data_IF_173055879060
#
_entry.id   IF_173055879060
#
_cell.length_a   1.000
_cell.length_b   1.000
_cell.length_c   1.000
_cell.angle_alpha   90.00
_cell.angle_beta   90.00
_cell.angle_gamma   90.00
#
_symmetry.space_group_name_H-M   'P 1'
#
loop_
_entity.id
_entity.type
_entity.pdbx_description
1 polymer ?
#
# COMPACT_ATOMS: atom_id res chain seq x y z
N UNK A 1 49.87 -71.71 37.85
CA UNK A 1 51.50 -71.00 36.87
C UNK A 1 50.65 -70.24 35.08
N UNK A 2 51.29 -69.06 35.18
CA UNK A 2 51.26 -68.27 34.12
C UNK A 2 49.86 -67.27 33.35
N UNK A 3 49.48 -66.56 33.98
CA UNK A 3 50.02 -65.36 33.00
C UNK A 3 49.60 -65.01 31.77
N UNK A 4 48.47 -63.69 32.12
CA UNK A 4 48.77 -62.73 30.58
C UNK A 4 47.52 -62.98 29.78
N UNK A 5 46.16 -62.59 29.00
CA UNK A 5 46.68 -61.16 28.11
C UNK A 5 44.90 -60.26 28.28
N UNK A 6 44.89 -59.04 28.21
CA UNK A 6 44.21 -58.21 28.00
C UNK A 6 43.53 -58.38 26.72
N UNK A 7 41.96 -57.75 26.43
CA UNK A 7 41.73 -56.63 25.60
C UNK A 7 40.38 -56.39 25.99
N UNK A 8 40.36 -55.35 26.42
CA UNK A 8 38.44 -54.74 26.74
C UNK A 8 38.62 -54.68 25.39
N UNK A 9 37.24 -54.66 24.45
CA UNK A 9 36.91 -53.73 23.23
C UNK A 9 35.51 -53.01 23.83
N UNK A 10 35.50 -51.59 24.07
CA UNK A 10 34.27 -51.03 24.53
C UNK A 10 34.18 -50.34 23.08
N UNK A 11 32.77 -51.27 22.68
CA UNK A 11 32.00 -50.91 21.61
C UNK A 11 31.25 -49.42 21.61
N UNK A 12 31.52 -48.11 21.25
CA UNK A 12 30.82 -47.10 21.38
C UNK A 12 29.53 -47.11 20.31
N UNK A 13 28.79 -47.14 20.84
CA UNK A 13 27.14 -47.00 20.14
C UNK A 13 27.14 -45.79 19.68
N UNK A 14 27.07 -45.60 18.17
CA UNK A 14 27.22 -44.29 18.02
C UNK A 14 25.03 -43.66 17.69
N UNK A 15 24.37 -43.37 18.38
CA UNK A 15 23.08 -43.08 18.22
C UNK A 15 23.49 -42.08 16.70
N UNK A 16 22.49 -41.73 16.16
CA UNK A 16 22.30 -40.75 15.31
C UNK A 16 21.15 -40.05 15.76
N UNK A 17 21.58 -39.05 16.42
CA UNK A 17 20.86 -37.48 16.60
C UNK A 17 20.38 -37.19 15.42
N UNK A 18 19.17 -37.50 14.99
CA UNK A 18 18.40 -37.02 13.45
C UNK A 18 18.08 -35.72 13.95
N UNK A 19 18.75 -34.46 13.99
CA UNK A 19 18.39 -33.32 14.01
C UNK A 19 17.10 -32.81 12.59
N UNK A 20 16.20 -32.58 13.10
CA UNK A 20 14.99 -32.16 12.55
C UNK A 20 15.49 -30.96 12.60
N UNK A 21 16.00 -30.53 11.29
CA UNK A 21 16.19 -29.17 10.63
C UNK A 21 14.78 -28.65 10.60
N UNK A 22 14.07 -27.47 11.57
CA UNK A 22 13.18 -27.08 11.39
C UNK A 22 13.55 -25.58 10.49
N UNK A 23 13.32 -25.71 9.42
CA UNK A 23 13.50 -24.73 8.56
C UNK A 23 12.36 -23.37 8.80
N UNK A 24 13.20 -22.51 9.41
CA UNK A 24 12.60 -21.40 10.08
C UNK A 24 11.78 -20.56 8.73
N UNK A 25 10.13 -20.23 9.61
CA UNK A 25 9.62 -20.02 8.36
C UNK A 25 9.06 -18.44 7.99
N UNK A 26 11.04 -17.96 7.79
CA UNK A 26 10.73 -16.76 7.59
C UNK A 26 11.49 -15.96 5.94
N UNK A 27 10.66 -16.93 5.64
CA UNK A 27 10.99 -16.99 3.83
C UNK A 27 9.99 -16.42 2.84
N UNK A 28 8.56 -16.86 3.46
CA UNK A 28 7.41 -16.82 2.76
C UNK A 28 7.19 -15.22 2.31
N UNK A 29 7.24 -14.94 3.17
CA UNK A 29 6.63 -13.45 2.85
C UNK A 29 7.41 -12.39 1.97
N UNK A 30 9.10 -12.23 2.12
CA UNK A 30 9.26 -11.88 1.60
C UNK A 30 9.54 -12.10 0.33
N UNK A 31 9.41 -13.71 0.14
CA UNK A 31 9.10 -14.32 -1.35
C UNK A 31 7.57 -13.73 -2.17
N UNK A 32 6.55 -13.52 -1.08
CA UNK A 32 5.42 -12.80 -1.33
C UNK A 32 5.43 -10.96 -1.74
N UNK A 33 6.53 -10.55 -1.31
CA UNK A 33 6.97 -9.21 -1.73
C UNK A 33 7.53 -9.23 -2.68
N UNK A 34 8.19 -10.17 -3.32
CA UNK A 34 9.22 -10.63 -4.46
C UNK A 34 8.02 -10.60 -5.58
N UNK A 35 7.71 -11.87 -5.22
CA UNK A 35 6.40 -12.33 -6.48
C UNK A 35 5.09 -10.96 -6.67
N UNK A 36 5.01 -9.76 -6.27
CA UNK A 36 4.07 -9.01 -6.82
C UNK A 36 5.10 -7.70 -6.79
N UNK A 37 6.68 -7.87 -7.34
CA UNK A 37 7.59 -6.79 -7.78
C UNK A 37 7.57 -7.52 -8.90
N UNK A 38 7.69 -8.80 -9.26
CA UNK A 38 8.12 -9.99 -10.12
C UNK A 38 6.43 -9.28 -10.91
N UNK A 39 5.34 -9.62 -11.04
CA UNK A 39 4.05 -9.63 -11.11
C UNK A 39 4.26 -7.88 -11.72
N UNK A 40 4.37 -7.11 -11.30
CA UNK A 40 4.60 -5.75 -11.65
C UNK A 40 5.13 -5.42 -12.97
N UNK A 41 6.50 -6.23 -12.88
CA UNK A 41 7.61 -6.31 -14.02
C UNK A 41 7.10 -6.60 -15.20
N UNK A 42 6.40 -7.69 -15.17
CA UNK A 42 6.10 -8.91 -16.12
C UNK A 42 4.98 -7.78 -16.61
N UNK A 43 3.80 -7.46 -16.14
CA UNK A 43 2.36 -6.36 -16.42
C UNK A 43 3.42 -5.36 -17.18
N UNK A 44 4.20 -4.60 -16.91
CA UNK A 44 5.22 -3.43 -17.92
C UNK A 44 6.06 -3.91 -18.65
N UNK A 45 6.31 -5.34 -19.07
CA UNK A 45 7.22 -5.69 -20.10
C UNK A 45 6.28 -6.33 -21.17
N UNK A 46 5.40 -6.74 -20.67
CA UNK A 46 4.40 -7.72 -21.86
C UNK A 46 2.97 -7.84 -21.85
N UNK A 47 2.19 -6.80 -20.62
CA UNK A 47 0.95 -5.92 -20.34
C UNK A 47 0.42 -5.34 -21.72
N UNK A 48 -1.00 -5.08 -22.13
CA UNK A 48 -1.41 -4.32 -23.22
C UNK A 48 -1.25 -2.84 -22.29
N UNK A 49 -2.09 -1.57 -22.58
CA UNK A 49 -2.52 -0.65 -22.23
C UNK A 49 -2.91 -0.74 -20.86
N UNK A 50 -4.41 -1.42 -21.14
CA UNK A 50 -5.25 -2.01 -19.73
C UNK A 50 -4.61 -2.40 -18.96
N UNK A 51 -4.20 -3.38 -18.82
CA UNK A 51 -3.44 -4.20 -17.65
C UNK A 51 -1.96 -3.31 -17.11
N UNK A 52 -1.29 -2.30 -18.01
CA UNK A 52 -0.67 -1.44 -17.05
C UNK A 52 -1.63 -0.66 -16.69
N UNK A 53 -2.82 0.05 -17.07
CA UNK A 53 -3.36 1.29 -16.38
C UNK A 53 -3.77 0.85 -15.06
N UNK A 54 -4.60 -0.54 -14.92
CA UNK A 54 -5.00 -1.06 -13.55
C UNK A 54 -3.49 -1.23 -12.87
N UNK A 55 -2.53 -1.87 -13.13
CA UNK A 55 -1.36 -2.13 -12.48
C UNK A 55 -0.80 -0.66 -11.85
N UNK A 56 -0.76 0.84 -12.55
CA UNK A 56 -0.67 1.69 -12.25
C UNK A 56 -1.40 2.54 -10.92
N UNK A 57 -3.08 1.64 -11.58
CA UNK A 57 -3.69 2.40 -10.11
C UNK A 57 -3.71 1.22 -9.10
N UNK A 58 -3.27 0.31 -9.10
CA UNK A 58 -2.68 -0.21 -7.84
C UNK A 58 -1.00 -0.15 -7.20
N UNK A 59 -0.23 0.08 -7.74
CA UNK A 59 0.86 0.85 -7.32
C UNK A 59 0.89 1.93 -6.19
N UNK A 60 -0.01 2.86 -6.64
CA UNK A 60 -0.58 4.09 -5.93
C UNK A 60 -0.51 3.88 -4.63
N UNK A 61 -1.00 2.60 -4.05
CA UNK A 61 -1.23 2.33 -2.52
C UNK A 61 -0.48 1.14 -2.31
N UNK A 62 0.61 0.36 -2.85
CA UNK A 62 1.22 -0.57 -2.79
C UNK A 62 2.62 -0.43 -1.94
N UNK A 63 2.58 1.10 -1.97
CA UNK A 63 4.27 0.98 -1.09
C UNK A 63 5.58 0.81 -1.83
N UNK A 64 4.84 0.29 -2.79
CA UNK A 64 6.42 -0.40 -3.55
C UNK A 64 7.13 0.95 -4.26
N UNK A 65 8.81 0.62 -4.41
CA UNK A 65 9.25 2.10 -4.60
C UNK A 65 10.85 1.15 -5.02
N UNK A 66 10.20 -0.19 -5.65
CA UNK A 66 11.30 -0.88 -6.50
C UNK A 66 11.89 0.02 -7.62
N UNK A 67 13.15 0.16 -8.33
CA UNK A 67 13.42 0.65 -9.40
C UNK A 67 12.80 -0.18 -10.34
N UNK A 68 12.87 -1.82 -10.11
CA UNK A 68 13.20 -2.59 -11.50
C UNK A 68 11.75 -2.46 -12.03
N UNK A 69 10.67 -2.03 -11.20
CA UNK A 69 9.34 -1.80 -11.92
C UNK A 69 9.59 -0.28 -12.56
N UNK A 70 10.00 0.26 -12.11
CA UNK A 70 9.64 1.93 -12.11
C UNK A 70 10.44 2.43 -13.65
N UNK A 71 11.74 1.34 -13.66
CA UNK A 71 13.02 1.85 -14.73
C UNK A 71 12.09 1.35 -16.42
N UNK A 72 11.81 0.60 -16.19
CA UNK A 72 11.00 -0.37 -17.18
C UNK A 72 9.31 1.05 -17.61
N UNK A 73 9.54 1.80 -16.94
CA UNK A 73 8.61 3.00 -17.16
C UNK A 73 9.20 4.40 -17.47
N UNK A 74 10.11 4.20 -16.76
CA UNK A 74 10.94 5.74 -17.04
C UNK A 74 11.54 5.81 -19.09
N UNK A 75 12.19 3.98 -18.95
CA UNK A 75 12.14 3.89 -20.65
C UNK A 75 11.15 3.95 -21.71
N UNK A 76 10.35 3.51 -21.80
CA UNK A 76 8.97 3.81 -21.97
C UNK A 76 8.63 4.97 -22.31
N UNK A 77 8.96 5.98 -21.27
CA UNK A 77 8.42 7.12 -21.04
C UNK A 77 9.30 7.87 -22.27
N UNK A 78 10.46 8.14 -21.58
CA UNK A 78 11.92 8.35 -22.19
C UNK A 78 11.57 8.16 -24.09
N UNK A 79 11.05 6.94 -24.56
CA UNK A 79 10.90 6.86 -25.64
C UNK A 79 9.58 7.34 -26.09
N UNK A 80 8.77 7.37 -25.84
CA UNK A 80 7.38 7.96 -26.57
C UNK A 80 7.26 9.21 -26.68
N UNK A 81 7.77 10.37 -25.41
CA UNK A 81 7.02 11.46 -24.66
C UNK A 81 6.82 12.29 -25.66
N UNK A 82 7.65 12.59 -26.61
CA UNK A 82 7.34 13.64 -27.79
C UNK A 82 6.28 13.29 -28.76
N UNK A 83 5.51 12.14 -28.91
CA UNK A 83 4.67 11.53 -29.70
C UNK A 83 3.06 12.17 -28.91
N UNK A 84 2.43 13.26 -29.80
CA UNK A 84 1.41 14.02 -30.17
C UNK A 84 0.38 13.04 -30.20
N UNK A 85 0.53 11.78 -30.50
CA UNK A 85 -1.54 11.25 -30.84
C UNK A 85 -1.92 11.26 -29.38
N UNK A 86 -2.92 11.12 -29.62
CA UNK A 86 -3.74 11.34 -28.01
C UNK A 86 -3.74 10.52 -26.96
N UNK A 87 -4.35 9.26 -27.91
CA UNK A 87 -3.41 7.92 -26.63
C UNK A 87 -2.32 7.95 -26.53
N UNK A 88 -1.07 8.20 -27.37
CA UNK A 88 0.45 8.01 -26.60
C UNK A 88 0.38 9.17 -25.47
N UNK A 89 -0.49 9.99 -26.01
CA UNK A 89 -0.39 11.33 -24.47
C UNK A 89 -0.65 11.16 -23.05
N UNK A 90 -1.63 10.16 -23.63
CA UNK A 90 -2.55 9.68 -22.31
C UNK A 90 -1.47 8.55 -22.04
N UNK A 91 -1.13 7.29 -22.02
CA UNK A 91 -0.18 6.44 -21.63
C UNK A 91 0.73 7.43 -21.06
N UNK A 92 1.63 8.16 -22.10
CA UNK A 92 3.12 8.98 -21.40
C UNK A 92 2.77 9.89 -20.25
N UNK A 93 1.38 10.05 -19.85
CA UNK A 93 1.04 11.05 -18.86
C UNK A 93 0.39 10.40 -17.54
N UNK A 94 -0.07 8.99 -17.99
CA UNK A 94 0.20 7.94 -16.64
C UNK A 94 1.18 7.37 -16.34
N UNK A 95 1.96 7.41 -17.21
CA UNK A 95 3.95 6.64 -16.69
C UNK A 95 4.13 7.53 -16.18
N UNK A 96 4.22 9.21 -16.30
CA UNK A 96 5.09 10.33 -16.00
C UNK A 96 4.10 10.68 -14.26
N UNK A 97 2.92 10.16 -13.93
CA UNK A 97 2.06 9.81 -12.62
C UNK A 97 2.76 8.92 -12.17
N UNK A 98 2.95 8.09 -12.48
CA UNK A 98 3.53 6.30 -11.64
C UNK A 98 4.72 6.44 -11.58
N UNK A 99 5.79 7.03 -12.42
CA UNK A 99 7.31 7.87 -11.51
C UNK A 99 7.20 8.13 -10.53
N UNK A 100 6.60 9.09 -10.22
CA UNK A 100 5.69 10.26 -9.21
C UNK A 100 5.45 8.98 -7.54
N UNK A 101 4.62 8.31 -8.30
CA UNK A 101 4.12 7.15 -7.54
C UNK A 101 5.44 6.06 -6.96
N UNK A 102 6.22 6.13 -7.51
CA UNK A 102 7.53 5.37 -6.94
C UNK A 102 8.30 6.26 -5.27
N UNK A 103 8.08 7.47 -5.64
CA UNK A 103 8.49 8.11 -4.42
C UNK A 103 10.55 8.51 -4.64
N UNK A 104 10.79 7.81 -5.61
CA UNK A 104 12.18 8.09 -5.88
C UNK A 104 12.69 8.84 -6.55
N UNK A 105 13.40 9.72 -5.94
CA UNK A 105 14.25 11.16 -6.47
C UNK A 105 14.83 10.96 -7.56
N UNK A 106 15.20 9.96 -8.43
CA UNK A 106 16.00 9.43 -9.36
C UNK A 106 15.06 9.82 -10.62
N UNK A 107 14.12 9.48 -10.35
CA UNK A 107 12.99 9.97 -11.69
C UNK A 107 12.59 11.52 -11.91
N UNK A 108 12.88 12.29 -10.88
CA UNK A 108 12.66 14.21 -10.74
C UNK A 108 13.37 14.55 -12.25
N UNK A 109 14.66 14.48 -12.31
CA UNK A 109 15.22 14.48 -13.34
C UNK A 109 14.63 14.27 -15.03
N UNK A 110 13.73 12.93 -15.08
CA UNK A 110 13.48 12.69 -16.10
C UNK A 110 12.39 13.54 -16.43
N UNK A 111 11.47 13.73 -15.19
CA UNK A 111 10.15 14.14 -15.25
C UNK A 111 10.18 15.42 -16.12
N UNK A 112 11.73 16.20 -14.90
CA UNK A 112 11.85 18.19 -15.37
C UNK A 112 12.28 17.97 -17.20
N UNK A 113 12.86 17.21 -17.25
CA UNK A 113 13.07 16.88 -19.05
C UNK A 113 11.71 17.12 -20.08
N UNK A 114 11.22 15.79 -19.51
CA UNK A 114 9.35 15.38 -20.41
C UNK A 114 8.96 17.15 -19.61
N UNK A 115 8.56 17.98 -18.57
CA UNK A 115 8.38 19.18 -18.58
C UNK A 115 8.63 20.15 -19.50
N UNK A 116 9.81 20.06 -19.60
CA UNK A 116 10.60 21.24 -20.59
C UNK A 116 10.43 21.02 -22.18
N UNK A 117 10.55 19.24 -22.63
CA UNK A 117 10.79 19.32 -24.02
C UNK A 117 9.47 18.79 -24.65
N UNK A 118 8.59 18.78 -23.44
CA UNK A 118 6.82 17.88 -24.26
C UNK A 118 6.46 18.82 -25.27
N UNK A 119 5.53 19.14 -26.48
CA UNK A 119 4.59 19.53 -26.87
C UNK A 119 3.50 19.33 -26.43
N UNK A 120 3.18 18.25 -25.90
CA UNK A 120 1.65 18.24 -25.34
C UNK A 120 1.25 18.67 -23.49
N UNK A 121 0.47 19.88 -24.01
CA UNK A 121 0.30 20.38 -22.64
C UNK A 121 -0.70 19.64 -21.85
N UNK A 122 -1.10 18.67 -22.12
CA UNK A 122 -1.82 17.03 -21.10
C UNK A 122 -0.89 16.80 -20.75
N UNK A 123 0.33 16.35 -21.38
CA UNK A 123 1.29 15.60 -20.94
C UNK A 123 2.28 16.60 -19.61
N UNK A 124 2.46 17.70 -20.31
CA UNK A 124 2.95 18.57 -19.44
C UNK A 124 2.73 18.79 -18.11
N UNK A 125 0.80 19.11 -18.24
CA UNK A 125 0.07 19.36 -16.72
C UNK A 125 0.48 18.38 -15.54
N UNK A 126 0.21 16.60 -16.40
CA UNK A 126 0.82 15.41 -15.56
C UNK A 126 2.20 15.51 -15.22
N UNK A 127 3.13 15.80 -16.24
CA UNK A 127 4.63 15.73 -15.43
C UNK A 127 4.39 16.86 -14.06
N UNK A 128 3.95 17.59 -14.61
CA UNK A 128 3.99 19.28 -13.17
C UNK A 128 2.72 19.09 -12.21
N UNK A 129 2.53 17.98 -12.33
CA UNK A 129 1.36 17.28 -10.94
C UNK A 129 2.54 16.13 -10.45
N UNK A 130 2.69 15.54 -11.39
CA UNK A 130 4.04 14.25 -10.74
C UNK A 130 5.38 14.87 -9.81
N UNK A 131 5.77 16.34 -10.52
CA UNK A 131 6.91 16.92 -9.60
C UNK A 131 6.51 17.45 -8.48
N UNK A 132 5.07 17.51 -8.32
CA UNK A 132 4.62 17.97 -7.07
C UNK A 132 4.38 17.12 -6.00
N UNK A 133 4.21 15.74 -6.42
CA UNK A 133 3.84 14.59 -5.60
C UNK A 133 4.75 13.64 -5.33
N UNK A 134 6.00 13.76 -6.21
CA UNK A 134 7.17 12.78 -6.03
C UNK A 134 7.46 12.96 -4.27
N UNK A 135 7.71 13.72 -3.64
CA UNK A 135 7.80 14.16 -2.52
C UNK A 135 6.67 13.53 -1.58
N UNK A 136 5.15 13.20 -1.57
CA UNK A 136 4.29 12.80 -1.15
C UNK A 136 4.86 11.44 -0.97
N UNK A 137 5.04 10.80 -2.28
CA UNK A 137 5.38 9.03 -2.35
C UNK A 137 6.47 9.02 -1.32
N UNK A 138 7.55 10.16 -1.47
CA UNK A 138 8.73 9.28 -0.75
C UNK A 138 8.62 9.18 0.65
N UNK A 139 7.19 10.00 1.40
CA UNK A 139 7.22 10.10 2.52
C UNK A 139 5.90 8.72 2.94
N UNK A 140 4.64 8.68 2.01
CA UNK A 140 3.63 7.63 2.24
C UNK A 140 4.32 6.13 2.02
N UNK A 141 5.38 5.96 0.87
CA UNK A 141 5.68 4.49 0.49
C UNK A 141 6.28 3.81 1.65
N UNK A 142 7.14 4.30 2.57
CA UNK A 142 7.96 3.51 3.79
C UNK A 142 6.69 3.23 5.13
N UNK A 143 5.64 4.35 4.76
CA UNK A 143 4.61 4.15 5.86
C UNK A 143 3.74 2.73 5.13
N UNK A 144 3.01 2.63 4.03
CA UNK A 144 2.64 1.94 3.51
C UNK A 144 2.90 -0.05 3.21
N UNK A 145 4.24 0.38 3.13
CA UNK A 145 5.18 -0.73 3.33
C UNK A 145 5.80 -1.22 4.52
N UNK A 146 5.46 -0.75 5.92
CA UNK A 146 6.17 -1.09 7.09
C UNK A 146 5.45 -2.65 7.66
N UNK A 147 6.50 -3.29 7.60
CA UNK A 147 6.55 -4.51 8.23
C UNK A 147 5.70 -5.32 7.08
N UNK A 148 5.34 -5.14 5.86
CA UNK A 148 5.46 -6.21 4.56
C UNK A 148 5.76 -7.42 4.79
N UNK A 149 7.39 -7.63 5.23
CA UNK A 149 8.08 -8.58 5.19
C UNK A 149 7.45 -9.71 6.40
N UNK A 150 6.75 -9.47 7.33
CA UNK A 150 6.04 -9.84 8.24
C UNK A 150 4.92 -10.73 7.98
N UNK A 151 3.77 -9.91 7.43
CA UNK A 151 2.33 -10.13 6.98
C UNK A 151 2.65 -11.36 7.19
N UNK A 152 1.39 -12.03 7.45
CA UNK A 152 1.17 -13.30 6.79
C UNK A 152 0.99 -13.61 5.62
N UNK A 153 1.41 -14.92 5.01
CA UNK A 153 1.46 -15.15 3.51
C UNK A 153 -0.37 -14.66 3.15
N UNK A 154 -0.64 -14.02 1.82
CA UNK A 154 -1.45 -13.63 1.41
C UNK A 154 -2.14 -12.37 1.77
N UNK A 155 -1.18 -11.98 2.93
CA UNK A 155 -1.49 -10.62 3.57
C UNK A 155 -1.06 -9.63 3.35
N UNK A 156 -0.72 -9.26 2.30
CA UNK A 156 -0.17 -8.29 2.25
C UNK A 156 -1.44 -7.05 2.28
N UNK A 157 -2.60 -7.46 1.48
CA UNK A 157 -3.23 -6.68 1.10
C UNK A 157 -3.76 -6.00 2.63
N UNK A 158 -4.11 -6.93 3.45
CA UNK A 158 -4.68 -5.85 4.76
C UNK A 158 -3.95 -5.56 5.14
N UNK A 159 -2.20 -5.55 5.56
CA UNK A 159 -1.11 -5.13 5.79
C UNK A 159 -0.73 -3.90 5.67
N UNK A 160 -1.19 -3.44 4.38
CA UNK A 160 -1.37 -2.25 3.61
C UNK A 160 -2.47 -1.17 4.02
N UNK A 161 -3.54 -1.86 4.41
CA UNK A 161 -4.83 -1.22 4.85
C UNK A 161 -4.43 -0.69 6.44
N UNK A 162 -3.95 -1.87 7.47
CA UNK A 162 -3.73 -1.49 9.17
C UNK A 162 -2.61 -0.51 8.84
N UNK A 163 -2.30 -0.59 8.06
CA UNK A 163 -0.75 0.66 7.84
C UNK A 163 -1.26 2.25 7.79
N UNK A 164 -2.17 1.97 6.47
CA UNK A 164 -2.88 3.63 5.92
C UNK A 164 -3.77 3.94 7.43
N UNK A 165 -4.30 2.94 8.10
CA UNK A 165 -5.64 3.86 8.98
C UNK A 165 -4.44 3.82 10.23
N UNK A 166 -3.22 3.60 10.38
CA UNK A 166 -2.37 3.75 11.61
C UNK A 166 -1.68 5.28 11.44
N UNK A 167 -1.74 5.40 10.10
CA UNK A 167 -0.98 7.04 10.03
C UNK A 167 -2.00 8.20 10.52
N UNK A 168 -0.57 9.13 10.63
CA UNK A 168 -1.65 10.64 11.22
C UNK A 168 -1.54 11.15 9.71
N UNK A 169 -1.02 10.58 8.85
CA UNK A 169 -1.12 11.32 7.47
C UNK A 169 -2.89 11.25 7.26
N UNK A 170 -3.70 12.51 7.06
CA UNK A 170 -5.22 12.14 6.43
C UNK A 170 -4.87 11.61 5.35
N UNK A 171 -4.81 12.00 4.28
CA UNK A 171 -4.59 10.94 2.88
C UNK A 171 -4.55 9.65 2.63
N UNK A 172 -3.55 9.11 3.89
CA UNK A 172 -3.25 7.64 3.81
C UNK A 172 -4.61 6.98 5.06
N UNK A 173 -4.88 8.13 5.93
CA UNK A 173 -6.45 7.07 6.84
C UNK A 173 -7.13 7.45 5.79
N UNK A 174 -7.58 8.41 4.92
CA UNK A 174 -8.66 8.08 3.81
C UNK A 174 -8.51 7.51 2.59
N UNK A 175 -7.42 6.97 2.49
CA UNK A 175 -7.13 5.77 1.25
C UNK A 175 -7.22 4.06 2.49
N UNK A 176 -7.07 4.00 3.32
CA UNK A 176 -7.26 2.95 4.16
C UNK A 176 -8.57 2.79 4.65
N UNK A 177 -9.60 3.68 4.68
CA UNK A 177 -10.70 3.61 4.84
C UNK A 177 -11.98 3.46 3.29
N UNK A 178 -11.34 4.09 1.97
CA UNK A 178 -12.14 3.86 0.99
C UNK A 178 -11.58 1.96 0.78
N UNK A 179 -10.09 1.43 1.31
CA UNK A 179 -9.70 0.40 1.06
C UNK A 179 -10.77 -0.76 1.91
N UNK A 180 -11.20 -0.46 3.39
CA UNK A 180 -12.01 -1.14 4.02
C UNK A 180 -12.69 -1.15 3.40
N UNK A 181 -13.51 0.39 2.50
CA UNK A 181 -14.99 0.31 2.49
C UNK A 181 -15.32 -0.60 1.22
N UNK A 182 -14.34 -0.83 -0.02
CA UNK A 182 -14.64 -1.45 -1.24
C UNK A 182 -14.08 -3.15 -1.31
N UNK A 183 -12.98 -3.07 -0.38
CA UNK A 183 -12.65 -4.48 -0.12
C UNK A 183 -12.37 -5.26 0.76
N UNK A 184 -12.68 -4.81 1.91
CA UNK A 184 -12.19 -5.52 3.42
C UNK A 184 -13.60 -5.37 3.92
N UNK A 185 -15.19 -4.47 4.09
CA UNK A 185 -16.06 -4.56 4.78
C UNK A 185 -16.43 -5.43 5.70
N UNK A 186 -15.83 -6.49 6.08
CA UNK A 186 -16.12 -7.92 6.49
C UNK A 186 -15.13 -8.18 7.05
N UNK A 187 -13.87 -7.43 7.01
CA UNK A 187 -13.18 -7.96 8.28
C UNK A 187 -13.07 -6.91 9.13
N UNK A 188 -13.34 -7.65 10.06
CA UNK A 188 -13.46 -7.48 11.37
C UNK A 188 -12.28 -7.00 12.41
N UNK A 189 -11.10 -6.97 12.10
CA UNK A 189 -10.05 -6.30 12.13
C UNK A 189 -9.28 -5.27 11.95
N UNK A 190 -10.17 -5.22 10.44
CA UNK A 190 -10.20 -3.45 9.96
C UNK A 190 -11.15 -3.15 9.97
N UNK A 191 -12.23 -3.01 10.30
CA UNK A 191 -13.09 -2.21 11.15
C UNK A 191 -13.30 -1.69 11.82
N UNK A 192 -12.85 -2.60 12.96
CA UNK A 192 -12.35 -2.42 14.49
C UNK A 192 -11.39 -1.39 14.63
N UNK A 193 -9.85 -1.83 13.63
CA UNK A 193 -9.23 -0.45 13.76
C UNK A 193 -9.34 0.79 12.71
N UNK A 194 -10.55 0.73 12.31
CA UNK A 194 -11.35 1.95 11.48
C UNK A 194 -12.21 2.53 12.10
N UNK A 195 -12.59 1.75 13.11
CA UNK A 195 -13.61 2.36 14.75
C UNK A 195 -12.63 3.40 15.26
N UNK A 196 -11.60 2.81 15.99
CA UNK A 196 -10.14 3.39 17.00
C UNK A 196 -9.73 4.57 16.02
N UNK A 197 -9.34 4.16 14.95
CA UNK A 197 -8.75 5.60 14.22
C UNK A 197 -9.78 6.18 13.87
N UNK A 198 -11.49 6.41 13.95
CA UNK A 198 -12.16 7.68 13.71
C UNK A 198 -12.01 7.76 15.00
N UNK A 199 -12.25 7.14 15.95
CA UNK A 199 -12.19 7.76 17.35
C UNK A 199 -11.06 8.33 18.12
N UNK A 200 -10.04 7.78 17.98
CA UNK A 200 -8.45 8.66 17.81
C UNK A 200 -8.66 10.32 17.29
N UNK A 201 -9.10 10.08 16.43
CA UNK A 201 -9.09 11.60 15.08
C UNK A 201 -10.15 12.26 14.68
N UNK A 202 -11.41 12.07 15.65
CA UNK A 202 -12.78 13.14 15.45
C UNK A 202 -12.73 13.90 15.92
N UNK A 203 -12.11 14.38 17.33
CA UNK A 203 -12.48 15.63 18.35
C UNK A 203 -11.30 16.59 17.86
N UNK A 204 -10.26 16.02 16.85
CA UNK A 204 -9.40 16.87 16.52
C UNK A 204 -9.09 17.24 15.27
N UNK A 205 -10.59 17.24 14.36
CA UNK A 205 -10.41 17.27 13.20
C UNK A 205 -9.81 18.50 12.34
N UNK A 206 -9.06 18.76 11.82
CA UNK A 206 -8.54 20.02 10.98
C UNK A 206 -9.52 20.51 10.37
N UNK A 207 -10.10 21.36 9.81
CA UNK A 207 -10.56 22.43 9.00
C UNK A 207 -10.26 22.27 7.73
N UNK A 208 -9.70 21.32 7.42
CA UNK A 208 -8.85 21.05 5.76
C UNK A 208 -9.69 20.15 5.32
N UNK A 209 -9.93 19.98 3.66
CA UNK A 209 -11.05 19.31 3.54
C UNK A 209 -10.56 17.88 3.51
N UNK A 210 -8.83 17.11 3.16
CA UNK A 210 -8.91 15.82 3.33
C UNK A 210 -8.71 15.52 4.85
N UNK A 211 -8.51 16.41 5.72
CA UNK A 211 -9.01 15.77 7.30
C UNK A 211 -10.56 14.87 7.36
N UNK A 212 -11.45 16.41 6.66
CA UNK A 212 -12.67 15.38 7.19
C UNK A 212 -13.16 14.65 6.26
N UNK A 213 -12.42 14.59 5.11
CA UNK A 213 -12.98 13.49 3.94
C UNK A 213 -12.58 12.43 4.42
N UNK A 214 -11.05 12.28 5.08
CA UNK A 214 -10.47 10.79 5.42
C UNK A 214 -11.40 10.28 6.84
N UNK A 215 -11.82 10.80 7.58
CA UNK A 215 -13.07 10.31 8.74
C UNK A 215 -13.85 9.98 8.16
N UNK A 216 -14.64 10.82 7.07
CA UNK A 216 -15.79 10.73 6.40
C UNK A 216 -15.91 9.27 5.68
N UNK A 217 -14.76 9.08 5.36
CA UNK A 217 -14.90 7.76 4.47
C UNK A 217 -14.62 6.32 5.54
N UNK A 218 -14.14 6.66 6.92
CA UNK A 218 -13.95 5.72 7.78
C UNK A 218 -15.44 6.04 8.54
N UNK A 219 -16.36 6.74 8.41
CA UNK A 219 -17.53 6.54 9.05
C UNK A 219 -18.09 6.07 8.29
N UNK A 220 -18.30 6.04 6.63
CA UNK A 220 -18.52 5.25 5.19
C UNK A 220 -18.21 4.00 5.57
N UNK A 221 -17.08 3.53 5.58
CA UNK A 221 -16.51 1.90 6.02
C UNK A 221 -17.29 0.98 7.09
N UNK A 222 -17.35 1.77 8.60
CA UNK A 222 -18.45 1.00 9.40
C UNK A 222 -19.73 1.17 8.87
N UNK A 223 -20.65 1.84 8.11
CA UNK A 223 -21.69 1.45 7.81
C UNK A 223 -22.29 0.88 6.92
N UNK A 224 -20.90 0.76 5.90
CA UNK A 224 -20.88 -0.69 5.05
C UNK A 224 -21.03 -2.08 5.28
N UNK A 225 -20.51 -2.24 6.67
CA UNK A 225 -20.09 -3.48 7.08
C UNK A 225 -21.41 -3.96 7.73
N UNK A 226 -22.52 -2.82 8.12
CA UNK A 226 -23.74 -3.52 7.92
C UNK A 226 -23.97 -3.91 10.07
N UNK A 227 -23.13 -4.06 10.52
CA UNK A 227 -22.77 -4.32 11.67
C UNK A 227 -23.28 -3.14 12.58
N UNK A 228 -24.22 -3.73 13.43
CA UNK A 228 -25.12 -2.77 14.61
C UNK A 228 -24.70 -2.06 15.69
N UNK A 229 -23.02 -2.71 16.19
CA UNK A 229 -22.49 -2.26 17.02
C UNK A 229 -21.78 -1.16 16.73
N UNK A 230 -21.86 -0.65 15.96
CA UNK A 230 -20.88 0.71 14.85
C UNK A 230 -21.57 2.27 14.96
N UNK A 231 -22.82 1.71 15.07
CA UNK A 231 -23.62 2.95 15.20
C UNK A 231 -24.01 3.53 16.54
N UNK A 232 -23.84 3.37 17.46
CA UNK A 232 -23.18 4.26 18.69
C UNK A 232 -22.28 5.18 18.57
N UNK A 233 -21.51 4.36 18.01
CA UNK A 233 -19.42 4.87 17.52
C UNK A 233 -20.19 5.81 16.37
N UNK A 234 -21.29 6.09 15.67
CA UNK A 234 -21.53 7.04 14.63
C UNK A 234 -22.12 8.17 15.69
N UNK A 235 -23.06 7.61 16.21
CA UNK A 235 -23.83 8.44 17.36
C UNK A 235 -23.02 9.48 17.78
N UNK A 236 -21.97 9.07 18.66
CA UNK A 236 -20.62 9.63 19.40
C UNK A 236 -20.21 10.82 18.48
N UNK A 237 -19.77 9.97 17.24
CA UNK A 237 -18.68 11.03 16.32
C UNK A 237 -19.73 12.50 15.83
N UNK A 238 -20.93 12.08 15.67
CA UNK A 238 -22.03 13.02 15.53
C UNK A 238 -22.14 14.16 16.14
N UNK A 239 -22.22 13.87 17.56
CA UNK A 239 -22.85 14.77 18.70
C UNK A 239 -21.72 15.46 18.99
N UNK A 240 -20.47 14.99 19.13
CA UNK A 240 -19.09 15.02 20.02
C UNK A 240 -17.70 15.91 19.00
N UNK A 241 -18.10 15.65 17.31
CA UNK A 241 -17.10 16.33 16.60
C UNK A 241 -17.35 17.48 16.25
N UNK A 242 -16.24 18.59 16.23
CA UNK A 242 -15.99 20.04 15.90
C UNK A 242 -16.51 20.39 14.38
N UNK A 243 -15.90 19.65 13.69
CA UNK A 243 -16.59 19.18 12.34
C UNK A 243 -18.25 19.13 12.16
N UNK A 244 -19.04 20.40 11.72
CA UNK A 244 -20.44 20.35 11.09
C UNK A 244 -20.25 19.38 10.02
N UNK A 245 -19.50 19.11 9.28
CA UNK A 245 -19.46 18.27 7.98
C UNK A 245 -19.16 16.87 8.36
N UNK A 246 -17.95 16.59 9.76
CA UNK A 246 -18.10 15.65 9.87
C UNK A 246 -19.34 14.96 10.86
N UNK A 247 -19.96 15.50 11.22
CA UNK A 247 -21.17 15.66 12.32
C UNK A 247 -22.63 14.79 11.30
N UNK A 248 -22.45 15.43 9.94
CA UNK A 248 -23.76 15.36 8.86
C UNK A 248 -23.01 14.04 8.22
N UNK A 249 -21.94 13.85 7.89
CA UNK A 249 -21.54 12.60 7.68
C UNK A 249 -21.65 11.30 8.09
N UNK A 250 -21.41 11.59 9.70
CA UNK A 250 -21.63 10.62 10.75
C UNK A 250 -23.01 10.08 11.00
N UNK A 251 -24.20 11.06 11.36
CA UNK A 251 -25.59 11.39 11.60
C UNK A 251 -25.88 10.36 9.89
N UNK A 252 -25.38 10.58 9.02
CA UNK A 252 -26.06 10.19 7.81
C UNK A 252 -25.71 8.53 7.31
N UNK A 253 -24.43 7.92 8.08
CA UNK A 253 -24.27 6.62 8.22
C UNK A 253 -24.81 5.88 9.51
N UNK A 254 -24.86 6.60 10.22
CA UNK A 254 -25.78 5.80 11.54
C UNK A 254 -27.10 5.63 11.16
N UNK A 255 -27.90 6.10 10.51
CA UNK A 255 -29.10 6.28 9.97
C UNK A 255 -29.49 4.78 8.97
N UNK A 256 -28.40 4.69 9.00
CA UNK A 256 -28.28 3.15 7.45
C UNK A 256 -28.19 1.81 8.03
N UNK A 257 -27.57 1.72 9.74
CA UNK A 257 -26.77 1.29 10.60
C UNK A 257 -28.68 0.54 11.19
#
# INVERSE_FOLDING_TARGET
MNFKSQRTRLFALLLPVLGWLATPAAFATAEDVEAEIQHYIDVFRHGGFDARHEAMGELKWSGISDPRVYDIIEAALLKNFTDTRPRHVDENAWYAKTLAISGLEKYRATLQKIHDETNSSKLKKHVAWALARINDYARWNPVIARGLAEAPPGGLAAARVRNLLNSDIPELIRAGGKRVYFAHNADDALLELTKDTLLKHYRSVGTDRVDVDALAWLCKALAKSGQPQYKSVLEEVAENTTSKKLAKYAKKYARKL
#
